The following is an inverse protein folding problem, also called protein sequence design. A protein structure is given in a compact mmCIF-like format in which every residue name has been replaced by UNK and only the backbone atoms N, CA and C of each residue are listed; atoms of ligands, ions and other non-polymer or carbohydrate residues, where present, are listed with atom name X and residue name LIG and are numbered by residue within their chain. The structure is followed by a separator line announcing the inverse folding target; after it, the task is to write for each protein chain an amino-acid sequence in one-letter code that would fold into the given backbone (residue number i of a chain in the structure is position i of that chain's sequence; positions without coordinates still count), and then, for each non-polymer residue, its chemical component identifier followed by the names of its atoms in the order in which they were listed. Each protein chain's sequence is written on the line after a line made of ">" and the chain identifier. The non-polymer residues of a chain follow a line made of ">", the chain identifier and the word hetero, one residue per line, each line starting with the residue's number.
data_IF_387679561726
#
_entry.id   IF_387679561726
#
_cell.length_a   1.000
_cell.length_b   1.000
_cell.length_c   1.000
_cell.angle_alpha   90.00
_cell.angle_beta   90.00
_cell.angle_gamma   90.00
#
_symmetry.space_group_name_H-M   'P 1'
#
loop_
_entity.id
_entity.type
_entity.pdbx_description
1 polymer ?
2 non-polymer ?
3 water ?
#
# COMPACT_ATOMS: atom_id res chain seq x y z
N UNK A 9 16.51 20.53 -0.59
CA UNK A 9 16.34 19.15 -1.13
C UNK A 9 17.17 18.14 -0.34
N UNK A 10 17.05 16.87 -0.69
CA UNK A 10 17.79 15.82 0.00
C UNK A 10 19.29 16.09 0.01
N UNK A 11 19.95 15.73 1.11
CA UNK A 11 21.39 15.91 1.21
C UNK A 11 22.04 14.69 0.61
N UNK A 12 23.32 14.81 0.23
CA UNK A 12 24.04 13.68 -0.36
C UNK A 12 24.07 12.49 0.60
N UNK A 13 24.21 12.79 1.89
CA UNK A 13 24.26 11.73 2.90
C UNK A 13 22.93 11.00 3.00
N UNK A 14 21.82 11.73 2.91
CA UNK A 14 20.50 11.11 2.97
C UNK A 14 20.30 10.21 1.75
N UNK A 15 20.70 10.70 0.58
CA UNK A 15 20.57 9.93 -0.64
C UNK A 15 21.42 8.67 -0.57
N UNK A 16 22.59 8.79 0.05
CA UNK A 16 23.49 7.65 0.20
C UNK A 16 22.88 6.62 1.12
N UNK A 17 22.27 7.08 2.21
CA UNK A 17 21.65 6.16 3.16
C UNK A 17 20.53 5.39 2.46
N UNK A 18 19.72 6.09 1.67
CA UNK A 18 18.63 5.44 0.96
C UNK A 18 19.15 4.41 -0.04
N UNK A 19 20.18 4.78 -0.78
CA UNK A 19 20.76 3.86 -1.76
C UNK A 19 21.28 2.59 -1.09
N UNK A 20 21.92 2.74 0.07
CA UNK A 20 22.46 1.59 0.78
C UNK A 20 21.41 0.72 1.47
N UNK A 21 20.19 1.25 1.61
CA UNK A 21 19.11 0.51 2.28
C UNK A 21 18.42 -0.46 1.33
N UNK A 22 18.69 -0.31 0.04
CA UNK A 22 18.09 -1.15 -0.98
C UNK A 22 19.00 -2.31 -1.36
N UNK A 23 18.50 -3.53 -1.24
CA UNK A 23 19.29 -4.71 -1.58
C UNK A 23 19.25 -4.97 -3.08
N UNK A 24 20.38 -5.40 -3.62
CA UNK A 24 20.49 -5.72 -5.03
C UNK A 24 20.68 -7.23 -5.17
N UNK A 25 19.81 -7.86 -5.96
CA UNK A 25 19.88 -9.30 -6.15
C UNK A 25 20.44 -9.61 -7.53
N UNK A 26 21.63 -10.22 -7.55
CA UNK A 26 22.30 -10.57 -8.79
C UNK A 26 21.54 -11.63 -9.59
N UNK A 27 21.46 -11.41 -10.90
CA UNK A 27 20.79 -12.33 -11.82
C UNK A 27 19.39 -12.73 -11.37
N UNK A 28 18.53 -11.74 -11.23
CA UNK A 28 17.14 -11.96 -10.82
C UNK A 28 16.29 -10.85 -11.44
N UNK A 29 15.10 -11.21 -11.97
CA UNK A 29 14.49 -12.55 -12.01
C UNK A 29 15.14 -13.49 -13.01
N UNK A 30 16.07 -12.97 -13.81
CA UNK A 30 16.79 -13.87 -14.68
C UNK A 30 18.23 -13.38 -14.88
N UNK A 31 19.09 -14.27 -15.39
CA UNK A 31 20.51 -13.95 -15.49
C UNK A 31 20.80 -12.68 -16.31
N UNK A 32 21.73 -11.88 -15.82
CA UNK A 32 22.09 -10.65 -16.51
C UNK A 32 21.56 -9.39 -15.85
N UNK A 33 20.35 -9.48 -15.29
CA UNK A 33 19.77 -8.30 -14.65
C UNK A 33 20.03 -8.26 -13.14
N UNK A 34 20.38 -7.06 -12.67
CA UNK A 34 20.67 -6.83 -11.26
C UNK A 34 19.43 -6.15 -10.67
N UNK A 35 18.65 -6.94 -9.94
CA UNK A 35 17.41 -6.44 -9.33
C UNK A 35 17.65 -5.50 -8.15
N UNK A 36 16.78 -4.51 -8.02
CA UNK A 36 16.85 -3.54 -6.94
C UNK A 36 15.61 -3.79 -6.08
N UNK A 37 15.82 -4.34 -4.89
CA UNK A 37 14.73 -4.69 -3.98
C UNK A 37 14.36 -3.61 -2.96
N UNK A 38 13.24 -2.96 -3.20
CA UNK A 38 12.78 -1.89 -2.31
C UNK A 38 12.21 -2.38 -0.99
N UNK A 39 11.96 -3.68 -0.86
CA UNK A 39 11.40 -4.19 0.39
C UNK A 39 12.37 -4.08 1.56
N UNK A 40 13.67 -4.04 1.27
CA UNK A 40 14.63 -3.91 2.37
C UNK A 40 14.56 -2.48 2.91
N UNK A 41 14.16 -1.54 2.06
CA UNK A 41 14.00 -0.15 2.48
C UNK A 41 12.76 -0.05 3.38
N UNK A 42 11.72 -0.80 3.02
CA UNK A 42 10.47 -0.82 3.79
C UNK A 42 10.70 -1.37 5.20
N UNK A 43 11.61 -2.34 5.29
CA UNK A 43 11.95 -2.98 6.55
C UNK A 43 12.75 -2.08 7.49
N UNK A 44 13.47 -1.12 6.93
CA UNK A 44 14.27 -0.20 7.73
C UNK A 44 13.43 1.02 8.05
N UNK A 45 13.00 1.16 9.31
CA UNK A 45 12.18 2.33 9.64
C UNK A 45 12.82 3.67 9.30
N UNK A 46 14.14 3.77 9.43
CA UNK A 46 14.81 5.03 9.12
C UNK A 46 14.76 5.35 7.63
N UNK A 47 15.07 4.36 6.80
CA UNK A 47 15.07 4.59 5.36
C UNK A 47 13.67 4.86 4.82
N UNK A 48 12.69 4.11 5.30
CA UNK A 48 11.32 4.28 4.84
C UNK A 48 10.80 5.66 5.19
N UNK A 49 10.95 6.06 6.46
CA UNK A 49 10.49 7.37 6.89
C UNK A 49 11.19 8.50 6.15
N UNK A 50 12.50 8.36 5.96
CA UNK A 50 13.26 9.38 5.25
C UNK A 50 12.75 9.54 3.82
N UNK A 51 12.49 8.43 3.14
CA UNK A 51 12.03 8.54 1.75
C UNK A 51 10.67 9.24 1.67
N UNK A 52 9.74 8.91 2.57
CA UNK A 52 8.44 9.58 2.56
C UNK A 52 8.58 11.07 2.91
N UNK A 53 9.34 11.37 3.95
CA UNK A 53 9.53 12.76 4.37
C UNK A 53 10.14 13.60 3.24
N UNK A 54 11.09 13.04 2.51
CA UNK A 54 11.73 13.77 1.41
C UNK A 54 10.75 14.05 0.27
N UNK A 55 9.91 13.08 -0.06
CA UNK A 55 8.95 13.29 -1.14
C UNK A 55 7.93 14.34 -0.75
N UNK A 56 7.48 14.32 0.50
CA UNK A 56 6.53 15.30 0.97
C UNK A 56 7.15 16.71 0.89
N UNK A 57 8.39 16.82 1.34
CA UNK A 57 9.07 18.11 1.33
C UNK A 57 9.28 18.64 -0.10
N UNK A 58 9.52 17.74 -1.04
CA UNK A 58 9.72 18.13 -2.44
C UNK A 58 8.48 18.77 -3.04
N UNK A 59 7.30 18.28 -2.66
CA UNK A 59 6.05 18.77 -3.23
C UNK A 59 5.14 19.59 -2.35
N UNK A 60 5.61 19.92 -1.14
CA UNK A 60 4.79 20.68 -0.21
C UNK A 60 4.26 22.02 -0.72
N UNK A 61 4.96 22.63 -1.67
CA UNK A 61 4.55 23.92 -2.21
C UNK A 61 4.10 23.84 -3.66
N UNK A 62 3.85 22.62 -4.14
CA UNK A 62 3.45 22.41 -5.53
C UNK A 62 1.95 22.49 -5.82
N UNK A 63 1.15 22.80 -4.81
CA UNK A 63 -0.29 22.90 -5.02
C UNK A 63 -0.96 21.57 -5.34
N UNK A 64 -0.41 20.49 -4.83
CA UNK A 64 -0.96 19.16 -5.06
C UNK A 64 -2.28 19.00 -4.30
N UNK A 65 -3.30 18.48 -4.97
CA UNK A 65 -4.60 18.29 -4.34
C UNK A 65 -4.96 16.81 -4.18
N UNK A 66 -4.22 15.94 -4.84
CA UNK A 66 -4.46 14.50 -4.77
C UNK A 66 -3.19 13.75 -5.09
N UNK A 67 -3.01 12.60 -4.44
CA UNK A 67 -1.86 11.75 -4.74
C UNK A 67 -2.45 10.45 -5.28
N UNK A 68 -1.91 9.99 -6.40
CA UNK A 68 -2.36 8.76 -7.03
C UNK A 68 -1.23 7.73 -6.94
N UNK A 69 -1.57 6.51 -6.57
CA UNK A 69 -0.60 5.44 -6.50
C UNK A 69 -1.19 4.18 -7.10
N UNK A 70 -0.41 3.48 -7.92
CA UNK A 70 -0.94 2.23 -8.52
C UNK A 70 -0.79 1.05 -7.55
N UNK A 71 -1.67 0.06 -7.72
CA UNK A 71 -1.57 -1.18 -6.95
C UNK A 71 -0.25 -1.94 -7.24
N UNK A 72 0.49 -2.42 -6.20
CA UNK A 72 0.27 -2.18 -4.76
C UNK A 72 1.45 -1.41 -4.12
N UNK A 73 2.61 -1.35 -4.85
CA UNK A 73 3.75 -0.56 -4.37
C UNK A 73 3.43 0.94 -4.25
N UNK A 74 2.60 1.43 -5.19
CA UNK A 74 2.20 2.84 -5.16
C UNK A 74 1.37 3.14 -3.91
N UNK A 75 0.69 2.09 -3.42
CA UNK A 75 0.04 2.21 -2.12
C UNK A 75 1.08 2.53 -1.03
N UNK A 76 2.15 1.73 -0.99
CA UNK A 76 3.16 1.86 0.05
C UNK A 76 3.91 3.18 0.08
N UNK A 77 4.06 3.82 -1.07
CA UNK A 77 4.78 5.08 -1.11
C UNK A 77 3.87 6.28 -1.35
N UNK A 78 2.84 6.10 -2.16
CA UNK A 78 1.92 7.21 -2.42
C UNK A 78 1.02 7.54 -1.25
N UNK A 79 0.50 6.54 -0.55
CA UNK A 79 -0.41 6.81 0.56
C UNK A 79 0.26 7.62 1.67
N UNK A 80 1.48 7.25 2.10
CA UNK A 80 2.13 8.03 3.15
C UNK A 80 2.42 9.47 2.71
N UNK A 81 2.69 9.66 1.42
CA UNK A 81 2.95 11.00 0.90
C UNK A 81 1.66 11.80 0.95
N UNK A 82 0.53 11.18 0.61
CA UNK A 82 -0.75 11.87 0.69
C UNK A 82 -1.00 12.31 2.11
N UNK A 83 -0.73 11.42 3.07
CA UNK A 83 -0.93 11.75 4.48
C UNK A 83 -0.01 12.90 4.89
N UNK A 84 1.24 12.88 4.40
CA UNK A 84 2.17 13.94 4.74
C UNK A 84 1.76 15.29 4.16
N UNK A 85 1.16 15.28 2.98
CA UNK A 85 0.72 16.51 2.33
C UNK A 85 -0.67 16.93 2.81
N UNK A 86 -1.38 16.02 3.47
CA UNK A 86 -2.71 16.33 3.96
C UNK A 86 -3.73 16.38 2.84
N UNK A 87 -3.53 15.56 1.81
CA UNK A 87 -4.47 15.51 0.70
C UNK A 87 -4.96 14.08 0.48
N UNK A 88 -6.06 13.94 -0.25
CA UNK A 88 -6.62 12.62 -0.49
C UNK A 88 -5.74 11.71 -1.33
N UNK A 89 -5.87 10.41 -1.09
CA UNK A 89 -5.13 9.41 -1.83
C UNK A 89 -6.11 8.68 -2.73
N UNK A 90 -5.71 8.46 -3.98
CA UNK A 90 -6.55 7.78 -4.95
C UNK A 90 -5.81 6.58 -5.52
N UNK A 91 -6.36 5.38 -5.32
CA UNK A 91 -5.70 4.18 -5.85
C UNK A 91 -6.05 3.90 -7.30
N UNK A 92 -5.06 3.44 -8.07
CA UNK A 92 -5.28 3.03 -9.44
C UNK A 92 -5.04 1.53 -9.32
N UNK A 93 -6.04 0.74 -9.71
CA UNK A 93 -5.94 -0.70 -9.51
C UNK A 93 -6.06 -1.61 -10.70
N UNK A 94 -5.78 -2.89 -10.43
CA UNK A 94 -5.89 -3.93 -11.43
C UNK A 94 -7.39 -4.04 -11.69
N UNK A 95 -7.78 -4.54 -12.87
CA UNK A 95 -9.18 -4.68 -13.25
C UNK A 95 -10.08 -5.44 -12.26
N UNK A 96 -11.29 -4.93 -12.08
CA UNK A 96 -12.27 -5.56 -11.21
C UNK A 96 -12.13 -5.44 -9.71
N UNK A 97 -11.21 -4.61 -9.23
CA UNK A 97 -11.02 -4.46 -7.80
C UNK A 97 -11.80 -3.27 -7.23
N UNK A 98 -11.82 -2.16 -7.96
CA UNK A 98 -12.55 -0.98 -7.52
C UNK A 98 -14.04 -1.27 -7.68
N UNK A 99 -14.83 -0.99 -6.63
CA UNK A 99 -16.29 -1.21 -6.63
C UNK A 99 -17.21 -0.22 -7.32
N UNK A 100 -16.78 1.04 -7.44
CA UNK A 100 -17.65 2.01 -8.10
C UNK A 100 -17.25 2.24 -9.56
N UNK A 101 -17.96 3.15 -10.23
CA UNK A 101 -17.72 3.38 -11.65
C UNK A 101 -16.26 3.72 -11.94
N UNK A 102 -15.73 3.10 -12.99
CA UNK A 102 -14.33 3.31 -13.35
C UNK A 102 -14.12 3.51 -14.84
N UNK A 103 -12.91 3.97 -15.18
CA UNK A 103 -12.48 4.06 -16.57
C UNK A 103 -11.19 3.26 -16.56
N UNK A 104 -10.78 2.80 -17.74
CA UNK A 104 -9.62 1.93 -17.87
C UNK A 104 -8.66 2.36 -18.96
N UNK A 105 -7.39 1.97 -18.79
CA UNK A 105 -6.35 2.24 -19.77
C UNK A 105 -5.47 1.00 -19.87
N UNK A 106 -5.12 0.63 -21.10
CA UNK A 106 -4.29 -0.52 -21.36
C UNK A 106 -2.82 -0.12 -21.46
N UNK A 107 -1.94 -0.98 -20.98
CA UNK A 107 -0.50 -0.72 -21.03
C UNK A 107 0.23 -2.00 -21.39
N UNK A 108 1.46 -1.86 -21.88
CA UNK A 108 2.25 -3.00 -22.30
C UNK A 108 3.07 -3.65 -21.18
N UNK A 109 3.25 -4.96 -21.31
CA UNK A 109 4.06 -5.75 -20.39
C UNK A 109 4.97 -6.58 -21.28
N UNK A 110 5.93 -7.26 -20.68
CA UNK A 110 6.87 -8.07 -21.44
C UNK A 110 6.19 -9.13 -22.30
N UNK A 111 5.13 -9.75 -21.77
CA UNK A 111 4.42 -10.80 -22.49
C UNK A 111 2.98 -10.48 -22.90
N UNK A 112 2.68 -9.21 -23.12
CA UNK A 112 1.33 -8.85 -23.52
C UNK A 112 0.91 -7.47 -23.03
N UNK A 113 -0.35 -7.36 -22.65
CA UNK A 113 -0.89 -6.10 -22.17
C UNK A 113 -1.82 -6.36 -20.99
N UNK A 114 -2.15 -5.30 -20.26
CA UNK A 114 -3.06 -5.41 -19.13
C UNK A 114 -3.72 -4.04 -18.95
N UNK A 115 -4.62 -3.92 -18.00
CA UNK A 115 -5.32 -2.66 -17.76
C UNK A 115 -5.17 -2.15 -16.34
N UNK A 116 -5.34 -0.84 -16.20
CA UNK A 116 -5.34 -0.18 -14.90
C UNK A 116 -6.65 0.61 -14.88
N UNK A 117 -7.27 0.69 -13.71
CA UNK A 117 -8.54 1.40 -13.56
C UNK A 117 -8.48 2.43 -12.44
N UNK A 118 -9.38 3.41 -12.53
CA UNK A 118 -9.48 4.46 -11.52
C UNK A 118 -10.95 4.81 -11.35
N UNK A 119 -11.35 5.20 -10.15
CA UNK A 119 -12.73 5.59 -9.90
C UNK A 119 -12.96 6.92 -10.62
N UNK A 120 -14.03 7.00 -11.40
CA UNK A 120 -14.34 8.21 -12.14
C UNK A 120 -14.54 9.44 -11.27
N UNK A 121 -15.08 9.25 -10.06
CA UNK A 121 -15.33 10.37 -9.17
C UNK A 121 -14.15 10.76 -8.29
N UNK A 122 -13.04 10.03 -8.42
CA UNK A 122 -11.86 10.29 -7.60
C UNK A 122 -11.06 11.53 -8.01
N UNK A 123 -11.11 11.88 -9.28
CA UNK A 123 -10.39 13.04 -9.82
C UNK A 123 -11.39 13.94 -10.53
N UNK A 124 -11.28 15.25 -10.28
CA UNK A 124 -12.18 16.21 -10.91
C UNK A 124 -11.40 17.36 -11.53
N UNK A 125 -12.02 18.10 -12.45
CA UNK A 125 -11.34 19.23 -13.08
C UNK A 125 -10.90 20.19 -11.98
N UNK A 126 -9.65 20.64 -12.03
CA UNK A 126 -9.16 21.52 -10.99
C UNK A 126 -8.18 20.82 -10.09
N UNK A 127 -8.19 19.49 -10.12
CA UNK A 127 -7.27 18.72 -9.28
C UNK A 127 -5.87 18.73 -9.88
N UNK A 128 -4.86 18.85 -9.01
CA UNK A 128 -3.47 18.79 -9.45
C UNK A 128 -2.95 17.55 -8.76
N UNK A 129 -2.56 16.58 -9.56
CA UNK A 129 -2.14 15.29 -9.07
C UNK A 129 -0.65 14.97 -9.09
N UNK A 130 -0.21 14.29 -8.04
CA UNK A 130 1.16 13.81 -7.95
C UNK A 130 1.04 12.29 -8.00
N UNK A 131 1.79 11.66 -8.91
CA UNK A 131 1.79 10.20 -8.99
C UNK A 131 3.04 9.73 -8.27
N UNK A 132 2.91 8.72 -7.43
CA UNK A 132 4.05 8.18 -6.69
C UNK A 132 4.11 6.68 -6.89
N UNK A 133 5.32 6.17 -7.15
CA UNK A 133 5.49 4.73 -7.33
C UNK A 133 6.83 4.31 -6.76
N UNK A 134 7.03 3.01 -6.62
CA UNK A 134 8.28 2.53 -6.05
C UNK A 134 9.46 2.59 -7.01
N UNK A 135 9.24 2.16 -8.26
CA UNK A 135 10.34 2.11 -9.20
C UNK A 135 9.95 2.45 -10.64
N UNK A 136 10.77 3.27 -11.28
CA UNK A 136 10.56 3.66 -12.66
C UNK A 136 11.43 2.80 -13.56
N UNK A 137 10.79 1.96 -14.36
CA UNK A 137 11.47 1.08 -15.30
C UNK A 137 11.09 1.57 -16.70
N UNK A 138 10.21 0.84 -17.38
CA UNK A 138 9.77 1.25 -18.71
C UNK A 138 8.83 2.45 -18.66
N UNK A 139 8.12 2.59 -17.53
CA UNK A 139 7.20 3.69 -17.37
C UNK A 139 5.80 3.44 -17.91
N UNK A 140 5.55 2.23 -18.41
CA UNK A 140 4.26 1.91 -18.97
C UNK A 140 3.05 2.16 -18.09
N UNK A 141 3.09 1.67 -16.86
CA UNK A 141 1.96 1.86 -15.94
C UNK A 141 1.74 3.32 -15.59
N UNK A 142 2.81 4.09 -15.47
CA UNK A 142 2.66 5.51 -15.13
C UNK A 142 2.08 6.26 -16.33
N UNK A 143 2.51 5.88 -17.53
CA UNK A 143 2.00 6.51 -18.74
C UNK A 143 0.48 6.31 -18.80
N UNK A 144 0.04 5.09 -18.49
CA UNK A 144 -1.40 4.77 -18.49
C UNK A 144 -2.13 5.54 -17.40
N UNK A 145 -1.48 5.67 -16.24
CA UNK A 145 -2.07 6.38 -15.12
C UNK A 145 -2.27 7.85 -15.45
N UNK A 146 -1.28 8.45 -16.13
CA UNK A 146 -1.39 9.84 -16.52
C UNK A 146 -2.59 10.03 -17.46
N UNK A 147 -2.80 9.07 -18.36
CA UNK A 147 -3.92 9.15 -19.28
C UNK A 147 -5.24 9.06 -18.52
N UNK A 148 -5.30 8.20 -17.51
CA UNK A 148 -6.52 8.08 -16.70
C UNK A 148 -6.83 9.39 -15.99
N UNK A 149 -5.82 9.97 -15.35
CA UNK A 149 -5.97 11.22 -14.63
C UNK A 149 -6.46 12.34 -15.55
N UNK A 150 -5.84 12.49 -16.71
CA UNK A 150 -6.24 13.55 -17.63
C UNK A 150 -7.61 13.33 -18.26
N UNK A 151 -8.04 12.08 -18.40
CA UNK A 151 -9.36 11.82 -18.96
C UNK A 151 -10.44 12.30 -17.99
N UNK A 152 -10.08 12.40 -16.71
CA UNK A 152 -11.02 12.87 -15.69
C UNK A 152 -10.90 14.36 -15.45
N UNK A 153 -10.03 15.03 -16.21
CA UNK A 153 -9.88 16.46 -16.06
C UNK A 153 -8.80 16.88 -15.09
N UNK A 154 -8.11 15.91 -14.50
CA UNK A 154 -7.06 16.25 -13.57
C UNK A 154 -5.81 16.71 -14.30
N UNK A 155 -5.03 17.55 -13.62
CA UNK A 155 -3.79 18.03 -14.20
C UNK A 155 -2.68 17.26 -13.49
N UNK A 156 -1.74 16.72 -14.27
CA UNK A 156 -0.62 16.00 -13.69
C UNK A 156 0.64 16.28 -14.48
N UNK A 157 1.65 16.77 -13.75
CA UNK A 157 2.92 17.08 -14.38
C UNK A 157 4.10 16.51 -13.59
N UNK A 158 3.76 15.77 -12.50
CA UNK A 158 4.78 15.27 -11.57
C UNK A 158 4.60 13.77 -11.28
N UNK A 159 5.72 13.05 -11.28
CA UNK A 159 5.74 11.65 -10.88
C UNK A 159 6.97 11.50 -10.00
N UNK A 160 6.81 10.85 -8.85
CA UNK A 160 7.91 10.66 -7.91
C UNK A 160 8.15 9.17 -7.70
N UNK A 161 9.42 8.80 -7.59
CA UNK A 161 9.81 7.40 -7.44
C UNK A 161 10.90 7.21 -6.41
N UNK A 162 10.94 6.03 -5.80
CA UNK A 162 11.99 5.73 -4.84
C UNK A 162 13.22 5.36 -5.66
N UNK A 163 13.01 4.53 -6.69
CA UNK A 163 14.10 4.06 -7.55
C UNK A 163 13.86 4.41 -9.03
N UNK A 164 14.94 4.79 -9.71
CA UNK A 164 14.87 5.10 -11.13
C UNK A 164 15.95 4.32 -11.88
N UNK A 165 15.51 3.36 -12.69
CA UNK A 165 16.44 2.56 -13.49
C UNK A 165 16.59 3.36 -14.78
N UNK A 166 17.45 4.37 -14.72
CA UNK A 166 17.66 5.27 -15.85
C UNK A 166 18.06 4.68 -17.20
N UNK A 167 18.52 3.43 -17.22
CA UNK A 167 18.90 2.82 -18.49
C UNK A 167 17.69 2.23 -19.23
N UNK A 168 16.51 2.29 -18.62
CA UNK A 168 15.32 1.74 -19.24
C UNK A 168 14.43 2.75 -19.98
N UNK A 169 14.84 4.01 -19.98
CA UNK A 169 14.10 5.04 -20.69
C UNK A 169 12.75 5.50 -20.16
N UNK A 170 12.42 5.11 -18.93
CA UNK A 170 11.14 5.52 -18.37
C UNK A 170 10.97 7.01 -18.21
N UNK A 171 12.00 7.68 -17.72
CA UNK A 171 11.93 9.13 -17.51
C UNK A 171 11.66 9.89 -18.81
N UNK A 172 12.36 9.50 -19.88
CA UNK A 172 12.18 10.16 -21.17
C UNK A 172 10.79 9.91 -21.73
N UNK A 173 10.29 8.69 -21.53
CA UNK A 173 8.96 8.34 -21.99
C UNK A 173 7.94 9.25 -21.32
N UNK A 174 8.09 9.47 -20.02
CA UNK A 174 7.16 10.32 -19.30
C UNK A 174 7.31 11.78 -19.69
N UNK A 175 8.52 12.18 -20.07
CA UNK A 175 8.73 13.56 -20.51
C UNK A 175 7.92 13.82 -21.78
N UNK A 176 7.70 12.79 -22.59
CA UNK A 176 6.92 12.97 -23.80
C UNK A 176 5.48 13.33 -23.48
N UNK A 177 5.07 13.04 -22.24
CA UNK A 177 3.72 13.37 -21.78
C UNK A 177 3.70 14.66 -20.96
N UNK A 178 4.86 15.31 -20.83
CA UNK A 178 4.94 16.53 -20.06
C UNK A 178 5.13 16.28 -18.56
N UNK A 179 5.59 15.09 -18.22
CA UNK A 179 5.81 14.73 -16.82
C UNK A 179 7.27 14.88 -16.40
N UNK A 180 7.48 15.52 -15.27
CA UNK A 180 8.82 15.67 -14.72
C UNK A 180 8.91 14.63 -13.61
N UNK A 181 9.91 13.76 -13.71
CA UNK A 181 10.08 12.71 -12.72
C UNK A 181 11.13 13.08 -11.70
N UNK A 182 10.86 12.75 -10.43
CA UNK A 182 11.79 13.00 -9.36
C UNK A 182 12.03 11.63 -8.71
N UNK A 183 13.28 11.21 -8.64
CA UNK A 183 13.61 9.92 -8.06
C UNK A 183 14.67 10.06 -6.98
N UNK A 184 14.54 9.26 -5.92
CA UNK A 184 15.49 9.33 -4.82
C UNK A 184 16.75 8.51 -5.04
N UNK A 185 16.61 7.34 -5.66
CA UNK A 185 17.75 6.47 -5.87
C UNK A 185 17.92 5.99 -7.31
N UNK A 186 18.90 6.55 -8.04
CA UNK A 186 19.12 6.15 -9.42
C UNK A 186 20.03 4.92 -9.47
N UNK A 187 19.72 3.98 -10.36
CA UNK A 187 20.52 2.76 -10.52
C UNK A 187 20.70 2.46 -12.00
N UNK A 188 21.88 1.96 -12.39
CA UNK A 188 22.15 1.62 -13.79
C UNK A 188 21.78 0.16 -14.04
N UNK A 189 21.75 -0.24 -15.32
CA UNK A 189 21.42 -1.62 -15.64
C UNK A 189 19.99 -1.87 -16.05
N UNK A 190 19.75 -3.06 -16.60
CA UNK A 190 18.42 -3.45 -17.04
C UNK A 190 17.60 -4.00 -15.87
N UNK B 10 -10.38 6.05 21.32
CA UNK B 10 -11.19 6.80 20.33
C UNK B 10 -12.50 7.25 20.96
N UNK B 11 -12.88 8.50 20.69
CA UNK B 11 -14.12 9.05 21.23
C UNK B 11 -15.31 8.65 20.36
N UNK B 12 -16.50 8.76 20.92
CA UNK B 12 -17.72 8.41 20.19
C UNK B 12 -17.81 9.26 18.93
N UNK B 13 -17.38 10.51 19.03
CA UNK B 13 -17.44 11.42 17.90
C UNK B 13 -16.50 11.00 16.77
N UNK B 14 -15.29 10.58 17.12
CA UNK B 14 -14.31 10.15 16.12
C UNK B 14 -14.76 8.87 15.43
N UNK B 15 -15.27 7.93 16.20
CA UNK B 15 -15.72 6.67 15.64
C UNK B 15 -16.89 6.90 14.69
N UNK B 16 -17.74 7.88 15.03
CA UNK B 16 -18.89 8.21 14.22
C UNK B 16 -18.42 8.84 12.90
N UNK B 17 -17.39 9.68 13.00
CA UNK B 17 -16.85 10.34 11.82
C UNK B 17 -16.30 9.30 10.84
N UNK B 18 -15.53 8.36 11.36
CA UNK B 18 -14.96 7.30 10.52
C UNK B 18 -16.03 6.45 9.86
N UNK B 19 -17.05 6.09 10.62
CA UNK B 19 -18.13 5.27 10.08
C UNK B 19 -18.82 5.98 8.92
N UNK B 20 -19.03 7.29 9.06
CA UNK B 20 -19.69 8.07 8.01
C UNK B 20 -18.81 8.34 6.79
N UNK B 21 -17.50 8.21 6.95
CA UNK B 21 -16.57 8.46 5.85
C UNK B 21 -16.50 7.29 4.87
N UNK B 22 -17.02 6.15 5.28
CA UNK B 22 -17.02 4.95 4.45
C UNK B 22 -18.32 4.79 3.68
N UNK B 23 -18.22 4.65 2.36
CA UNK B 23 -19.40 4.48 1.52
C UNK B 23 -19.84 3.04 1.46
N UNK B 24 -21.15 2.82 1.54
CA UNK B 24 -21.71 1.48 1.47
C UNK B 24 -22.48 1.36 0.16
N UNK B 25 -22.12 0.36 -0.64
CA UNK B 25 -22.75 0.14 -1.93
C UNK B 25 -23.78 -0.98 -1.81
N UNK B 26 -25.05 -0.62 -1.99
CA UNK B 26 -26.15 -1.57 -1.89
C UNK B 26 -26.18 -2.58 -3.03
N UNK B 27 -26.43 -3.84 -2.68
CA UNK B 27 -26.52 -4.92 -3.66
C UNK B 27 -25.27 -5.12 -4.50
N UNK B 28 -24.11 -5.04 -3.85
CA UNK B 28 -22.83 -5.25 -4.54
C UNK B 28 -21.93 -6.07 -3.64
N UNK B 29 -21.27 -7.10 -4.20
CA UNK B 29 -21.32 -7.53 -5.61
C UNK B 29 -22.60 -8.26 -6.03
N UNK B 30 -23.48 -8.55 -5.08
CA UNK B 30 -24.74 -9.18 -5.43
C UNK B 30 -25.86 -8.73 -4.49
N UNK B 31 -27.12 -8.90 -4.92
CA UNK B 31 -28.27 -8.43 -4.15
C UNK B 31 -28.26 -8.92 -2.70
N UNK B 32 -28.54 -8.00 -1.78
CA UNK B 32 -28.56 -8.35 -0.37
C UNK B 32 -27.25 -8.09 0.37
N UNK B 33 -26.20 -7.80 -0.38
CA UNK B 33 -24.89 -7.54 0.20
C UNK B 33 -24.53 -6.05 0.11
N UNK B 34 -23.92 -5.53 1.15
CA UNK B 34 -23.49 -4.13 1.19
C UNK B 34 -21.97 -4.06 1.17
N UNK B 35 -21.41 -3.56 0.08
CA UNK B 35 -19.96 -3.45 -0.03
C UNK B 35 -19.51 -2.21 0.74
N UNK B 36 -18.60 -2.40 1.68
CA UNK B 36 -18.08 -1.29 2.47
C UNK B 36 -16.83 -0.82 1.75
N UNK B 37 -16.94 0.32 1.07
CA UNK B 37 -15.86 0.89 0.26
C UNK B 37 -14.97 1.86 1.02
N UNK B 38 -13.75 1.42 1.33
CA UNK B 38 -12.81 2.26 2.06
C UNK B 38 -12.12 3.34 1.23
N UNK B 39 -12.31 3.30 -0.10
CA UNK B 39 -11.68 4.31 -0.94
C UNK B 39 -12.21 5.70 -0.64
N UNK B 40 -13.44 5.79 -0.14
CA UNK B 40 -14.01 7.09 0.19
C UNK B 40 -13.33 7.65 1.44
N UNK B 41 -12.79 6.76 2.26
CA UNK B 41 -12.08 7.17 3.47
C UNK B 41 -10.69 7.63 3.05
N UNK B 42 -10.10 6.93 2.08
CA UNK B 42 -8.77 7.26 1.58
C UNK B 42 -8.73 8.65 0.94
N UNK B 43 -9.82 9.06 0.30
CA UNK B 43 -9.99 10.33 -0.40
C UNK B 43 -10.12 11.51 0.58
N UNK B 44 -10.59 11.21 1.79
CA UNK B 44 -10.85 12.24 2.77
C UNK B 44 -9.65 12.41 3.69
N UNK B 45 -8.98 13.57 3.63
CA UNK B 45 -7.80 13.86 4.45
C UNK B 45 -7.96 13.58 5.95
N UNK B 46 -9.00 14.13 6.55
CA UNK B 46 -9.21 13.92 7.98
C UNK B 46 -9.50 12.48 8.36
N UNK B 47 -10.38 11.82 7.61
CA UNK B 47 -10.75 10.44 7.91
C UNK B 47 -9.57 9.49 7.85
N UNK B 48 -8.79 9.59 6.77
CA UNK B 48 -7.65 8.71 6.61
C UNK B 48 -6.62 8.95 7.71
N UNK B 49 -6.29 10.21 7.95
CA UNK B 49 -5.31 10.55 8.99
C UNK B 49 -5.79 10.11 10.36
N UNK B 50 -7.08 10.31 10.64
CA UNK B 50 -7.64 9.92 11.93
C UNK B 50 -7.55 8.41 12.13
N UNK B 51 -7.87 7.64 11.10
CA UNK B 51 -7.82 6.18 11.21
C UNK B 51 -6.42 5.71 11.55
N UNK B 52 -5.41 6.28 10.90
CA UNK B 52 -4.03 5.90 11.16
C UNK B 52 -3.59 6.35 12.54
N UNK B 53 -3.90 7.59 12.90
CA UNK B 53 -3.51 8.12 14.19
C UNK B 53 -4.10 7.31 15.34
N UNK B 54 -5.35 6.87 15.20
CA UNK B 54 -5.98 6.08 16.24
C UNK B 54 -5.31 4.73 16.43
N UNK B 55 -4.94 4.08 15.32
CA UNK B 55 -4.28 2.77 15.42
C UNK B 55 -2.90 2.93 16.05
N UNK B 56 -2.17 3.97 15.64
CA UNK B 56 -0.86 4.22 16.21
C UNK B 56 -0.94 4.46 17.71
N UNK B 57 -1.93 5.25 18.13
CA UNK B 57 -2.11 5.57 19.54
C UNK B 57 -2.37 4.32 20.36
N UNK B 58 -3.17 3.40 19.80
CA UNK B 58 -3.51 2.17 20.48
C UNK B 58 -2.30 1.27 20.74
N UNK B 59 -1.34 1.26 19.82
CA UNK B 59 -0.17 0.40 19.96
C UNK B 59 1.16 1.05 20.26
N UNK B 60 1.16 2.36 20.48
CA UNK B 60 2.42 3.07 20.74
C UNK B 60 3.24 2.56 21.93
N UNK B 61 2.58 1.95 22.91
CA UNK B 61 3.29 1.45 24.10
C UNK B 61 3.35 -0.07 24.16
N UNK B 62 2.93 -0.73 23.08
CA UNK B 62 2.87 -2.19 23.02
C UNK B 62 4.18 -2.90 22.68
N UNK B 63 5.24 -2.15 22.44
CA UNK B 63 6.52 -2.78 22.13
C UNK B 63 6.56 -3.46 20.77
N UNK B 64 5.79 -2.94 19.82
CA UNK B 64 5.77 -3.50 18.48
C UNK B 64 7.10 -3.20 17.79
N UNK B 65 7.67 -4.19 17.12
CA UNK B 65 8.94 -3.98 16.42
C UNK B 65 8.79 -4.15 14.91
N UNK B 66 7.64 -4.67 14.48
CA UNK B 66 7.36 -4.85 13.06
C UNK B 66 5.87 -4.80 12.80
N UNK B 67 5.47 -4.21 11.67
CA UNK B 67 4.06 -4.20 11.29
C UNK B 67 4.00 -5.02 10.00
N UNK B 68 3.08 -5.98 9.97
CA UNK B 68 2.88 -6.82 8.80
C UNK B 68 1.54 -6.49 8.18
N UNK B 69 1.52 -6.36 6.86
CA UNK B 69 0.28 -6.07 6.16
C UNK B 69 0.21 -6.94 4.92
N UNK B 70 -0.96 -7.49 4.63
CA UNK B 70 -1.10 -8.31 3.41
C UNK B 70 -1.43 -7.40 2.22
N UNK B 71 -0.93 -7.76 1.01
CA UNK B 71 -1.38 -7.00 -0.15
C UNK B 71 -2.90 -7.14 -0.27
N UNK B 72 -3.62 -6.13 -0.81
CA UNK B 72 -3.06 -4.82 -1.18
C UNK B 72 -3.67 -3.70 -0.34
N UNK B 73 -5.02 -3.75 -0.18
CA UNK B 73 -5.60 -2.67 0.60
C UNK B 73 -4.99 -2.61 2.00
N UNK B 74 -4.54 -3.76 2.48
CA UNK B 74 -3.91 -3.78 3.79
C UNK B 74 -2.70 -2.86 3.88
N UNK B 75 -1.98 -2.75 2.76
CA UNK B 75 -0.79 -1.91 2.67
C UNK B 75 -1.11 -0.45 3.01
N UNK B 76 -2.30 -0.02 2.61
CA UNK B 76 -2.75 1.36 2.81
C UNK B 76 -2.91 1.74 4.27
N UNK B 77 -3.01 0.75 5.14
CA UNK B 77 -3.17 1.02 6.56
C UNK B 77 -1.99 0.52 7.37
N UNK B 78 -1.45 -0.63 7.00
CA UNK B 78 -0.29 -1.16 7.71
C UNK B 78 0.96 -0.29 7.56
N UNK B 79 1.22 0.20 6.35
CA UNK B 79 2.41 1.02 6.13
C UNK B 79 2.39 2.33 6.93
N UNK B 80 1.29 3.09 6.86
CA UNK B 80 1.25 4.35 7.62
C UNK B 80 1.34 4.09 9.15
N UNK B 81 0.79 2.97 9.60
CA UNK B 81 0.86 2.64 11.02
C UNK B 81 2.31 2.32 11.37
N UNK B 82 3.00 1.59 10.49
CA UNK B 82 4.41 1.28 10.73
C UNK B 82 5.22 2.58 10.86
N UNK B 83 4.96 3.52 9.96
CA UNK B 83 5.66 4.81 9.99
C UNK B 83 5.32 5.56 11.28
N UNK B 84 4.05 5.52 11.68
CA UNK B 84 3.65 6.21 12.90
C UNK B 84 4.28 5.62 14.14
N UNK B 85 4.50 4.31 14.13
CA UNK B 85 5.13 3.62 15.26
C UNK B 85 6.65 3.65 15.17
N UNK B 86 7.17 4.02 14.00
CA UNK B 86 8.61 4.07 13.83
C UNK B 86 9.25 2.71 13.71
N UNK B 87 8.52 1.77 13.12
CA UNK B 87 9.03 0.41 12.93
C UNK B 87 8.95 -0.03 11.47
N UNK B 88 9.72 -1.06 11.13
CA UNK B 88 9.71 -1.54 9.76
C UNK B 88 8.40 -2.16 9.34
N UNK B 89 8.12 -2.07 8.05
CA UNK B 89 6.91 -2.65 7.47
C UNK B 89 7.29 -3.89 6.67
N UNK B 90 6.55 -4.97 6.90
CA UNK B 90 6.80 -6.24 6.23
C UNK B 90 5.58 -6.67 5.43
N UNK B 91 5.72 -6.75 4.10
CA UNK B 91 4.58 -7.14 3.27
C UNK B 91 4.41 -8.65 3.18
N UNK B 92 3.15 -9.08 3.13
CA UNK B 92 2.83 -10.48 2.93
C UNK B 92 2.08 -10.45 1.60
N UNK B 93 2.53 -11.26 0.64
CA UNK B 93 1.92 -11.23 -0.68
C UNK B 93 1.66 -12.58 -1.33
N UNK B 94 0.91 -12.56 -2.43
CA UNK B 94 0.63 -13.78 -3.17
C UNK B 94 1.96 -14.17 -3.80
N UNK B 95 2.15 -15.47 -4.10
CA UNK B 95 3.39 -15.95 -4.70
C UNK B 95 3.79 -15.24 -5.98
N UNK B 96 5.09 -15.10 -6.20
CA UNK B 96 5.59 -14.47 -7.42
C UNK B 96 5.95 -13.01 -7.36
N UNK B 97 5.78 -12.37 -6.20
CA UNK B 97 6.10 -10.96 -6.08
C UNK B 97 7.37 -10.69 -5.29
N UNK B 98 7.44 -11.22 -4.07
CA UNK B 98 8.61 -11.03 -3.23
C UNK B 98 9.82 -11.69 -3.89
N UNK B 99 10.93 -10.94 -4.03
CA UNK B 99 12.16 -11.42 -4.66
C UNK B 99 13.14 -12.27 -3.86
N UNK B 100 13.15 -12.12 -2.54
CA UNK B 100 14.06 -12.89 -1.71
C UNK B 100 13.43 -14.17 -1.15
N UNK B 101 14.19 -14.94 -0.39
CA UNK B 101 13.69 -16.19 0.16
C UNK B 101 12.41 -15.99 0.96
N UNK B 102 11.44 -16.87 0.74
CA UNK B 102 10.16 -16.78 1.43
C UNK B 102 9.66 -18.12 1.92
N UNK B 103 8.67 -18.08 2.80
CA UNK B 103 8.00 -19.29 3.25
C UNK B 103 6.55 -18.98 2.89
N UNK B 104 5.73 -20.01 2.74
CA UNK B 104 4.35 -19.81 2.33
C UNK B 104 3.33 -20.59 3.16
N UNK B 105 2.10 -20.09 3.14
CA UNK B 105 0.97 -20.71 3.83
C UNK B 105 -0.24 -20.70 2.90
N UNK B 106 -0.99 -21.80 2.92
CA UNK B 106 -2.18 -21.92 2.09
C UNK B 106 -3.42 -21.64 2.91
N UNK B 107 -4.38 -20.92 2.31
CA UNK B 107 -5.63 -20.63 3.01
C UNK B 107 -6.81 -20.95 2.10
N UNK B 108 -7.94 -21.25 2.72
CA UNK B 108 -9.14 -21.62 1.98
C UNK B 108 -9.97 -20.47 1.42
N UNK B 109 -10.63 -20.74 0.31
CA UNK B 109 -11.50 -19.80 -0.37
C UNK B 109 -12.77 -20.56 -0.73
N UNK B 110 -13.81 -19.85 -1.16
CA UNK B 110 -15.07 -20.48 -1.50
C UNK B 110 -14.90 -21.73 -2.36
N UNK B 111 -14.38 -21.56 -3.57
CA UNK B 111 -14.18 -22.70 -4.46
C UNK B 111 -12.69 -22.96 -4.71
N UNK B 112 -11.93 -23.05 -3.62
CA UNK B 112 -10.51 -23.32 -3.76
C UNK B 112 -9.63 -22.81 -2.65
N UNK B 113 -8.38 -22.51 -2.99
CA UNK B 113 -7.42 -22.04 -2.02
C UNK B 113 -6.47 -21.06 -2.70
N UNK B 114 -5.59 -20.47 -1.91
CA UNK B 114 -4.60 -19.54 -2.42
C UNK B 114 -3.46 -19.56 -1.41
N UNK B 115 -2.39 -18.82 -1.71
CA UNK B 115 -1.24 -18.79 -0.82
C UNK B 115 -0.76 -17.40 -0.52
N UNK B 116 -0.06 -17.25 0.61
CA UNK B 116 0.52 -15.99 1.02
C UNK B 116 1.96 -16.30 1.41
N UNK B 117 2.86 -15.38 1.07
CA UNK B 117 4.27 -15.55 1.37
C UNK B 117 4.83 -14.35 2.12
N UNK B 118 5.94 -14.58 2.81
CA UNK B 118 6.62 -13.54 3.57
C UNK B 118 8.12 -13.79 3.44
N UNK B 119 8.91 -12.73 3.48
CA UNK B 119 10.37 -12.87 3.40
C UNK B 119 10.84 -13.48 4.71
N UNK B 120 11.61 -14.56 4.61
CA UNK B 120 12.12 -15.24 5.80
C UNK B 120 12.97 -14.35 6.70
N UNK B 121 13.70 -13.42 6.10
CA UNK B 121 14.56 -12.53 6.89
C UNK B 121 13.89 -11.30 7.47
N UNK B 122 12.62 -11.08 7.13
CA UNK B 122 11.91 -9.89 7.61
C UNK B 122 11.42 -9.98 9.05
N UNK B 123 11.24 -11.20 9.55
CA UNK B 123 10.79 -11.41 10.91
C UNK B 123 11.87 -12.22 11.61
N UNK B 124 12.38 -11.69 12.70
CA UNK B 124 13.42 -12.36 13.46
C UNK B 124 12.89 -12.80 14.81
N UNK B 125 13.47 -13.88 15.38
CA UNK B 125 13.05 -14.36 16.68
C UNK B 125 13.13 -13.20 17.68
N UNK B 126 12.01 -12.99 18.42
CA UNK B 126 11.99 -11.90 19.36
C UNK B 126 11.14 -10.72 18.90
N UNK B 127 11.02 -10.56 17.55
CA UNK B 127 10.16 -9.49 17.03
C UNK B 127 8.76 -9.61 17.61
N UNK B 128 8.15 -8.47 17.91
CA UNK B 128 6.76 -8.45 18.34
C UNK B 128 6.05 -7.78 17.18
N UNK B 129 5.12 -8.51 16.58
CA UNK B 129 4.42 -8.05 15.40
C UNK B 129 2.98 -7.62 15.56
N UNK B 130 2.62 -6.58 14.82
CA UNK B 130 1.24 -6.09 14.77
C UNK B 130 0.81 -6.31 13.32
N UNK B 131 -0.30 -7.02 13.12
CA UNK B 131 -0.81 -7.23 11.77
C UNK B 131 -1.89 -6.17 11.56
N UNK B 132 -1.86 -5.50 10.42
CA UNK B 132 -2.86 -4.48 10.12
C UNK B 132 -3.49 -4.79 8.78
N UNK B 133 -4.81 -4.66 8.69
CA UNK B 133 -5.50 -4.89 7.45
C UNK B 133 -6.67 -3.92 7.36
N UNK B 134 -7.24 -3.80 6.17
CA UNK B 134 -8.35 -2.88 6.00
C UNK B 134 -9.66 -3.39 6.59
N UNK B 135 -9.97 -4.66 6.37
CA UNK B 135 -11.23 -5.20 6.85
C UNK B 135 -11.16 -6.65 7.30
N UNK B 136 -11.82 -6.91 8.43
CA UNK B 136 -11.87 -8.25 8.98
C UNK B 136 -13.17 -8.91 8.53
N UNK B 137 -13.03 -9.93 7.68
CA UNK B 137 -14.18 -10.67 7.27
C UNK B 137 -14.06 -12.08 7.79
N UNK B 138 -13.73 -13.08 6.97
CA UNK B 138 -13.60 -14.45 7.49
C UNK B 138 -12.37 -14.59 8.37
N UNK B 139 -11.34 -13.80 8.07
CA UNK B 139 -10.10 -13.85 8.84
C UNK B 139 -9.11 -14.87 8.32
N UNK B 140 -9.46 -15.53 7.21
CA UNK B 140 -8.58 -16.54 6.64
C UNK B 140 -7.17 -16.09 6.31
N UNK B 141 -7.04 -14.95 5.65
CA UNK B 141 -5.71 -14.46 5.29
C UNK B 141 -4.90 -14.08 6.52
N UNK B 142 -5.56 -13.55 7.54
CA UNK B 142 -4.85 -13.17 8.75
C UNK B 142 -4.40 -14.42 9.50
N UNK B 143 -5.24 -15.45 9.51
CA UNK B 143 -4.89 -16.70 10.16
C UNK B 143 -3.61 -17.25 9.53
N UNK B 144 -3.54 -17.20 8.20
CA UNK B 144 -2.36 -17.69 7.47
C UNK B 144 -1.14 -16.82 7.78
N UNK B 145 -1.36 -15.52 7.88
CA UNK B 145 -0.29 -14.58 8.16
C UNK B 145 0.30 -14.82 9.55
N UNK B 146 -0.57 -15.09 10.52
CA UNK B 146 -0.12 -15.37 11.87
C UNK B 146 0.77 -16.61 11.88
N UNK B 147 0.41 -17.61 11.08
CA UNK B 147 1.22 -18.83 11.03
C UNK B 147 2.58 -18.54 10.42
N UNK B 148 2.63 -17.68 9.40
CA UNK B 148 3.90 -17.32 8.78
C UNK B 148 4.81 -16.63 9.81
N UNK B 149 4.25 -15.65 10.52
CA UNK B 149 5.01 -14.91 11.52
C UNK B 149 5.59 -15.83 12.59
N UNK B 150 4.76 -16.73 13.12
CA UNK B 150 5.24 -17.63 14.16
C UNK B 150 6.24 -18.67 13.66
N UNK B 151 6.17 -19.05 12.40
CA UNK B 151 7.14 -20.01 11.87
C UNK B 151 8.53 -19.38 11.84
N UNK B 152 8.58 -18.05 11.79
CA UNK B 152 9.87 -17.33 11.77
C UNK B 152 10.32 -16.93 13.17
N UNK B 153 9.58 -17.36 14.19
CA UNK B 153 9.95 -17.04 15.55
C UNK B 153 9.42 -15.72 16.05
N UNK B 154 8.59 -15.06 15.25
CA UNK B 154 8.04 -13.79 15.67
C UNK B 154 6.88 -14.02 16.62
N UNK B 155 6.61 -13.02 17.45
CA UNK B 155 5.54 -13.04 18.41
C UNK B 155 4.41 -12.17 17.91
N UNK B 156 3.20 -12.68 17.80
CA UNK B 156 2.08 -11.86 17.37
C UNK B 156 0.83 -12.21 18.15
N UNK B 157 0.27 -11.16 18.77
CA UNK B 157 -0.97 -11.33 19.53
C UNK B 157 -1.98 -10.22 19.22
N UNK B 158 -1.63 -9.36 18.23
CA UNK B 158 -2.50 -8.23 17.89
C UNK B 158 -2.74 -8.12 16.38
N UNK B 159 -3.98 -7.79 16.04
CA UNK B 159 -4.37 -7.51 14.66
C UNK B 159 -5.30 -6.31 14.71
N UNK B 160 -5.06 -5.34 13.84
CA UNK B 160 -5.86 -4.12 13.80
C UNK B 160 -6.52 -3.97 12.43
N UNK B 161 -7.76 -3.49 12.43
CA UNK B 161 -8.54 -3.33 11.22
C UNK B 161 -9.31 -2.02 11.19
N UNK B 162 -9.59 -1.53 9.99
CA UNK B 162 -10.38 -0.32 9.88
C UNK B 162 -11.84 -0.75 10.05
N UNK B 163 -12.23 -1.79 9.33
CA UNK B 163 -13.60 -2.28 9.39
C UNK B 163 -13.70 -3.71 9.90
N UNK B 164 -14.71 -3.96 10.72
CA UNK B 164 -14.95 -5.29 11.25
C UNK B 164 -16.37 -5.73 10.90
N UNK B 165 -16.47 -6.76 10.05
CA UNK B 165 -17.77 -7.30 9.71
C UNK B 165 -18.10 -8.38 10.73
N UNK B 166 -18.66 -7.89 11.86
CA UNK B 166 -18.80 -8.75 13.03
C UNK B 166 -19.64 -10.03 12.81
N UNK B 167 -20.42 -10.07 11.69
CA UNK B 167 -21.32 -11.16 11.33
C UNK B 167 -20.58 -12.40 10.78
N UNK B 168 -19.35 -12.18 10.31
CA UNK B 168 -18.59 -13.24 9.68
C UNK B 168 -17.67 -14.10 10.56
N UNK B 169 -17.64 -13.78 11.85
CA UNK B 169 -16.85 -14.57 12.80
C UNK B 169 -15.34 -14.47 12.75
N UNK B 170 -14.80 -13.46 12.08
CA UNK B 170 -13.37 -13.32 11.99
C UNK B 170 -12.69 -13.09 13.32
N UNK B 171 -13.28 -12.23 14.15
CA UNK B 171 -12.68 -11.93 15.45
C UNK B 171 -12.53 -13.19 16.29
N UNK B 172 -13.57 -14.02 16.33
CA UNK B 172 -13.54 -15.26 17.11
C UNK B 172 -12.51 -16.24 16.55
N UNK B 173 -12.43 -16.29 15.23
CA UNK B 173 -11.48 -17.18 14.56
C UNK B 173 -10.05 -16.81 14.95
N UNK B 174 -9.75 -15.52 14.98
CA UNK B 174 -8.42 -15.08 15.34
C UNK B 174 -8.15 -15.28 16.84
N UNK B 175 -9.20 -15.19 17.65
CA UNK B 175 -9.03 -15.43 19.07
C UNK B 175 -8.58 -16.87 19.30
N UNK B 176 -8.97 -17.79 18.41
CA UNK B 176 -8.54 -19.18 18.57
C UNK B 176 -7.02 -19.30 18.42
N UNK B 177 -6.41 -18.30 17.79
CA UNK B 177 -4.97 -18.28 17.60
C UNK B 177 -4.28 -17.41 18.65
N UNK B 178 -5.06 -16.87 19.58
CA UNK B 178 -4.50 -16.03 20.62
C UNK B 178 -4.34 -14.58 20.17
N UNK B 179 -5.09 -14.20 19.13
CA UNK B 179 -5.03 -12.85 18.61
C UNK B 179 -6.17 -11.98 19.10
N UNK B 180 -5.83 -10.78 19.58
CA UNK B 180 -6.84 -9.83 20.01
C UNK B 180 -6.97 -8.83 18.86
N UNK B 181 -8.18 -8.66 18.36
CA UNK B 181 -8.44 -7.74 17.27
C UNK B 181 -8.96 -6.40 17.75
N UNK B 182 -8.49 -5.35 17.11
CA UNK B 182 -8.93 -3.98 17.42
C UNK B 182 -9.45 -3.43 16.10
N UNK B 183 -10.71 -3.03 16.08
CA UNK B 183 -11.32 -2.48 14.87
C UNK B 183 -11.95 -1.13 15.14
N UNK B 184 -11.91 -0.26 14.14
CA UNK B 184 -12.46 1.09 14.27
C UNK B 184 -13.91 1.23 13.87
N UNK B 185 -14.32 0.53 12.82
CA UNK B 185 -15.69 0.62 12.33
C UNK B 185 -16.41 -0.72 12.17
N UNK B 186 -17.39 -0.99 13.04
CA UNK B 186 -18.13 -2.26 12.96
C UNK B 186 -19.30 -2.13 11.97
N UNK B 187 -19.47 -3.14 11.13
CA UNK B 187 -20.57 -3.17 10.16
C UNK B 187 -21.19 -4.55 10.11
N UNK B 188 -22.52 -4.64 9.97
CA UNK B 188 -23.20 -5.93 9.91
C UNK B 188 -23.26 -6.42 8.47
N UNK B 189 -23.92 -7.54 8.25
CA UNK B 189 -24.04 -8.07 6.89
C UNK B 189 -22.89 -8.98 6.47
N UNK B 190 -23.19 -9.88 5.54
CA UNK B 190 -22.21 -10.82 5.02
C UNK B 190 -21.49 -10.26 3.79
#
# INVERSE_FOLDING_TARGET
>A
GSSGSSGMTATAQQLEYLKNSIKSIQDYPKPGILFRDVTSLLEDPKAYALSIDLLVERYKNAGITKVVGTEARGFLFGAPVALGLGVGFVPVRKPGKLPRETISETYDLEYGTDQLEIHVDAIKPGDKVLVVDDLLATGGTIEATVKLIRRLGGEVADAAFIINLFDLGGEQRLEKQGITSYSLVPFPGH
>B
GSSGSSGMTATAQQLEYLKNSIKSIQDYPKPGILFRDVTSLLEDPKAYALSIDLLVERYKNAGITKVVGTEARGFLFGAPVALGLGVGFVPVRKPGKLPRETISETYDLEYGTDQLEIHVDAIKPGDKVLVVDDLLATGGTIEATVKLIRRLGGEVADAAFIINLFDLGGEQRLEKQGITSYSLVPFPGH
#
